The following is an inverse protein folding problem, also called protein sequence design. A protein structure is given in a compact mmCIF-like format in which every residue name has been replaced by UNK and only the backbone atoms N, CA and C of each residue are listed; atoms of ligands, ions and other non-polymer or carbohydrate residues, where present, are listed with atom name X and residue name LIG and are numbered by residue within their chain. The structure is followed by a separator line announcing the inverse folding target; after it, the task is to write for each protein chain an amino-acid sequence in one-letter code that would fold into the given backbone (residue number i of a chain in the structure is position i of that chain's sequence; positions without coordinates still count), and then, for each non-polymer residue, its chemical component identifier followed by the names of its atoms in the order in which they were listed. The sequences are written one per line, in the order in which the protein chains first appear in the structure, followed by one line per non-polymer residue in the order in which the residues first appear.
data_IF_667341115212
#
_entry.id   IF_667341115212
#
_cell.length_a   1.000
_cell.length_b   1.000
_cell.length_c   1.000
_cell.angle_alpha   90.00
_cell.angle_beta   90.00
_cell.angle_gamma   90.00
#
_symmetry.space_group_name_H-M   'P 1'
#
loop_
_entity.id
_entity.type
_entity.pdbx_description
1 polymer ?
#
# COMPACT_ATOMS: atom_id res chain seq x y z
N UNK A 1 6.03 16.91 5.13
CA UNK A 1 7.51 16.31 5.31
C UNK A 1 7.71 16.15 3.91
N UNK A 2 7.57 15.18 3.12
CA UNK A 2 7.76 14.87 1.79
C UNK A 2 7.96 15.88 0.72
N UNK A 3 7.04 16.79 0.78
CA UNK A 3 6.91 17.88 -0.14
C UNK A 3 8.08 18.83 0.08
N UNK A 4 8.12 19.44 1.09
CA UNK A 4 8.71 20.18 2.04
C UNK A 4 10.71 20.03 1.74
N UNK A 5 10.76 18.42 1.96
CA UNK A 5 11.87 17.63 1.85
C UNK A 5 12.54 17.38 0.27
N UNK A 6 11.57 17.68 -0.59
CA UNK A 6 11.55 17.67 -1.78
C UNK A 6 11.71 19.09 -2.69
N UNK A 7 12.07 19.99 -1.65
CA UNK A 7 12.00 21.03 -2.00
C UNK A 7 10.90 22.43 -2.90
N UNK A 8 9.70 21.75 -2.44
CA UNK A 8 8.47 22.43 -3.06
C UNK A 8 8.06 23.94 -2.06
N UNK A 9 7.25 24.85 -2.49
CA UNK A 9 7.25 26.09 -2.02
C UNK A 9 6.15 25.63 -0.77
N UNK A 10 6.02 26.32 0.49
CA UNK A 10 5.26 25.94 1.46
C UNK A 10 4.02 26.64 1.25
N UNK A 11 3.49 27.46 -0.01
CA UNK A 11 2.47 27.46 -0.17
C UNK A 11 1.85 26.93 -1.00
N UNK A 12 2.28 25.53 -1.29
CA UNK A 12 1.89 24.18 -2.08
C UNK A 12 1.49 23.60 -1.25
N UNK A 13 -0.30 22.91 -0.95
CA UNK A 13 -0.43 22.25 -0.13
C UNK A 13 -0.74 20.79 -0.10
N UNK A 14 -0.46 19.77 0.53
CA UNK A 14 -0.24 18.31 0.31
C UNK A 14 -1.18 17.79 1.45
N UNK A 15 -1.42 16.19 0.89
CA UNK A 15 -2.36 15.13 1.58
C UNK A 15 -1.45 14.07 1.24
N UNK A 16 -1.73 13.53 2.87
CA UNK A 16 -1.43 12.13 2.77
C UNK A 16 -2.54 11.25 3.04
N UNK A 17 -2.92 9.99 1.75
CA UNK A 17 -3.83 9.34 2.01
C UNK A 17 -3.61 7.54 2.05
N UNK A 18 -4.52 7.03 2.58
CA UNK A 18 -4.01 5.99 3.14
C UNK A 18 -5.56 4.94 2.69
N UNK A 19 -5.46 3.84 1.36
CA UNK A 19 -6.19 3.42 1.15
C UNK A 19 -5.46 1.55 1.09
N UNK A 20 -4.43 1.65 1.49
CA UNK A 20 -3.78 0.04 2.08
C UNK A 20 -2.95 0.73 0.66
N UNK A 21 -2.87 -0.97 -0.24
CA UNK A 21 -2.07 -1.43 -1.37
C UNK A 21 -3.06 -0.26 -2.61
N UNK A 22 -4.33 0.27 -2.51
CA UNK A 22 -4.97 1.03 -3.82
C UNK A 22 -4.20 2.57 -3.50
N UNK A 23 -3.49 2.78 -2.32
CA UNK A 23 -3.03 4.32 -1.70
C UNK A 23 -2.68 5.10 -3.07
N UNK A 24 -1.62 4.65 -3.89
CA UNK A 24 -0.69 5.52 -5.28
C UNK A 24 -2.05 5.54 -6.13
N UNK A 25 -2.41 4.40 -6.44
CA UNK A 25 -3.72 4.51 -7.86
C UNK A 25 -5.06 5.58 -6.95
N UNK A 26 -5.30 5.95 -5.67
CA UNK A 26 -6.42 6.51 -5.25
C UNK A 26 -5.99 8.55 -5.10
N UNK A 27 -4.65 8.44 -5.30
CA UNK A 27 -4.11 9.40 -5.19
C UNK A 27 -4.24 10.21 -6.47
N UNK A 28 -3.92 9.48 -7.54
CA UNK A 28 -4.15 9.58 -8.85
C UNK A 28 -5.70 10.34 -9.32
N UNK A 29 -6.51 9.61 -8.91
CA UNK A 29 -8.06 9.31 -8.85
C UNK A 29 -8.64 10.59 -8.40
N UNK A 30 -7.76 10.81 -7.04
CA UNK A 30 -8.25 11.87 -6.29
C UNK A 30 -7.71 13.55 -7.20
N UNK A 31 -6.52 13.42 -7.54
CA UNK A 31 -6.04 14.63 -8.29
C UNK A 31 -6.66 14.55 -9.41
N UNK A 32 -7.03 13.81 -9.93
CA UNK A 32 -8.54 14.00 -11.27
C UNK A 32 -9.74 14.40 -11.24
N UNK A 33 -10.13 13.65 -9.84
CA UNK A 33 -11.54 14.61 -9.49
C UNK A 33 -10.89 16.06 -9.27
N UNK A 34 -10.06 16.61 -8.22
CA UNK A 34 -9.84 17.80 -7.79
C UNK A 34 -9.87 18.96 -8.94
N UNK A 35 -9.07 18.47 -10.47
CA UNK A 35 -9.78 19.04 -11.65
C UNK A 35 -10.59 19.13 -12.45
N UNK A 36 -10.94 17.97 -12.08
CA UNK A 36 -12.62 18.18 -12.96
C UNK A 36 -13.32 18.86 -12.23
N UNK A 37 -13.12 18.80 -10.80
CA UNK A 37 -14.35 19.86 -9.68
C UNK A 37 -14.10 21.50 -9.77
N UNK A 38 -12.50 21.57 -10.65
CA UNK A 38 -11.93 23.30 -10.91
C UNK A 38 -11.32 23.45 -9.68
N UNK A 39 -10.99 22.72 -9.07
CA UNK A 39 -10.48 23.13 -8.07
C UNK A 39 -9.01 23.03 -7.80
N UNK A 40 -8.17 23.15 -9.14
CA UNK A 40 -6.96 23.46 -9.38
C UNK A 40 -6.50 23.03 -10.75
N UNK A 41 -5.41 23.54 -11.78
CA UNK A 41 -5.08 22.93 -12.61
C UNK A 41 -4.32 21.81 -12.57
N UNK A 42 -3.28 21.85 -11.60
CA UNK A 42 -1.95 20.66 -11.86
C UNK A 42 -1.58 20.03 -10.18
N UNK A 43 -1.28 19.12 -10.25
CA UNK A 43 -1.65 18.18 -9.13
C UNK A 43 -0.22 17.17 -9.07
N UNK A 44 0.47 17.13 -8.57
CA UNK A 44 1.38 15.66 -8.35
C UNK A 44 0.85 14.78 -7.63
N UNK A 45 0.92 13.61 -7.77
CA UNK A 45 -0.30 12.50 -7.12
C UNK A 45 0.71 11.13 -7.42
N UNK A 46 0.89 10.76 -6.50
CA UNK A 46 1.84 9.24 -6.47
C UNK A 46 1.63 8.82 -4.97
N UNK A 47 2.73 7.62 -4.91
CA UNK A 47 2.67 6.62 -3.38
C UNK A 47 3.91 6.44 -2.99
N UNK A 48 4.06 6.37 -2.24
CA UNK A 48 5.81 5.87 -1.32
C UNK A 48 5.39 4.92 -0.13
N UNK A 49 6.13 3.80 -0.21
CA UNK A 49 6.19 2.72 1.34
C UNK A 49 7.71 2.76 1.36
N UNK A 50 7.85 2.33 2.55
CA UNK A 50 8.96 1.60 3.18
C UNK A 50 9.04 0.95 4.37
N UNK A 51 8.55 0.16 4.44
CA UNK A 51 8.37 -1.29 5.38
C UNK A 51 9.68 -1.61 6.30
N UNK A 52 10.28 -1.36 5.74
CA UNK A 52 12.05 -1.57 6.63
C UNK A 52 11.94 -0.75 7.75
N UNK A 53 11.47 0.72 7.89
CA UNK A 53 11.55 1.56 8.62
C UNK A 53 10.27 1.53 9.61
N UNK A 54 8.94 0.52 8.98
CA UNK A 54 7.16 0.63 9.90
C UNK A 54 7.57 1.10 11.78
N UNK A 55 7.25 1.64 11.95
CA UNK A 55 7.32 1.32 13.18
C UNK A 55 6.65 0.33 13.82
N UNK A 56 7.17 -0.09 15.40
CA UNK A 56 5.93 -1.07 16.30
C UNK A 56 4.98 -0.41 16.77
N UNK A 57 3.66 -0.83 16.09
CA UNK A 57 2.60 -0.49 16.52
C UNK A 57 1.71 -1.12 17.68
N UNK A 58 1.48 -0.68 18.77
CA UNK A 58 1.08 -1.03 20.10
C UNK A 58 -0.10 -0.60 20.02
N UNK A 59 -1.11 -1.31 20.35
CA UNK A 59 -2.69 -0.93 21.18
C UNK A 59 -2.70 0.04 22.67
N UNK A 60 -3.66 1.11 22.26
CA UNK A 60 -3.71 1.87 23.11
C UNK A 60 -4.39 1.53 24.56
N UNK A 61 -3.72 1.25 25.15
CA UNK A 61 -3.91 1.20 26.82
C UNK A 61 -5.28 1.58 27.61
N UNK A 62 -6.00 0.84 27.99
CA UNK A 62 -7.87 1.09 28.30
C UNK A 62 -7.50 2.04 29.76
N UNK A 63 -6.27 1.56 30.35
CA UNK A 63 -6.24 2.37 31.41
C UNK A 63 -4.90 2.37 31.96
N UNK A 64 -4.77 3.45 32.82
CA UNK A 64 -3.77 3.96 33.48
C UNK A 64 -3.16 2.79 34.41
N UNK A 65 -3.62 1.87 34.88
CA UNK A 65 -3.94 0.97 35.80
C UNK A 65 -3.87 -0.49 35.14
N UNK A 66 -3.80 -0.47 33.69
CA UNK A 66 -3.87 -1.77 32.73
C UNK A 66 -2.32 -2.46 33.14
N UNK A 67 -1.97 -3.64 34.03
CA UNK A 67 -1.11 -4.58 33.89
C UNK A 67 -0.74 -5.36 32.75
N UNK A 68 -1.47 -5.35 31.72
CA UNK A 68 -1.01 -6.37 30.70
C UNK A 68 -0.05 -5.63 29.96
N UNK A 69 0.73 -6.84 29.23
CA UNK A 69 1.55 -6.35 28.75
C UNK A 69 1.59 -5.83 26.82
N UNK A 70 1.96 -4.72 26.68
CA UNK A 70 1.56 -4.20 25.53
C UNK A 70 1.43 -5.03 24.33
N UNK A 71 0.30 -5.15 23.67
CA UNK A 71 -0.07 -5.83 22.58
C UNK A 71 0.29 -5.26 20.98
N UNK A 72 1.32 -6.10 20.75
CA UNK A 72 2.13 -5.10 19.24
C UNK A 72 1.07 -5.67 18.18
N UNK A 73 0.36 -5.00 17.07
CA UNK A 73 0.24 -5.16 15.78
C UNK A 73 1.15 -4.85 15.03
N UNK A 74 0.75 -5.67 13.69
CA UNK A 74 1.33 -5.57 12.21
C UNK A 74 0.26 -4.81 11.37
N UNK A 75 -0.99 -4.59 11.26
CA UNK A 75 -1.92 -4.25 10.27
C UNK A 75 -2.96 -3.51 11.63
N UNK A 76 -3.45 -2.22 11.51
CA UNK A 76 -4.99 -1.91 11.55
C UNK A 76 -6.25 -2.71 11.13
N UNK A 77 -6.88 -3.13 12.16
CA UNK A 77 -7.89 -4.01 11.95
C UNK A 77 -9.21 -3.14 11.09
N UNK A 78 -9.68 -2.82 9.55
CA UNK A 78 -10.46 -2.29 8.60
C UNK A 78 -11.52 -3.35 8.60
N UNK A 79 -12.09 -4.59 9.19
CA UNK A 79 -13.09 -5.13 8.74
C UNK A 79 -13.80 -5.30 10.03
N UNK A 80 -14.73 -5.82 10.26
CA UNK A 80 -15.47 -6.24 11.66
C UNK A 80 -14.42 -7.46 12.07
N UNK A 81 -14.65 -7.63 13.38
CA UNK A 81 -13.64 -8.76 13.86
C UNK A 81 -14.49 -10.41 13.58
N UNK A 82 -13.34 -11.15 12.95
CA UNK A 82 -13.75 -12.36 12.18
C UNK A 82 -13.74 -12.07 10.86
N UNK A 83 -13.73 -11.31 10.28
CA UNK A 83 -13.83 -10.76 9.07
C UNK A 83 -12.41 -10.24 7.97
N UNK A 84 -11.23 -10.22 8.73
CA UNK A 84 -10.11 -9.55 8.46
C UNK A 84 -8.95 -10.27 8.53
N UNK A 85 -8.75 -11.71 7.38
CA UNK A 85 -8.05 -12.29 7.32
C UNK A 85 -6.38 -11.43 7.24
N UNK A 86 -5.51 -12.19 7.54
CA UNK A 86 -4.37 -11.86 6.94
C UNK A 86 -3.93 -11.93 5.45
N UNK A 87 -3.26 -11.03 5.13
CA UNK A 87 -3.13 -11.41 3.58
C UNK A 87 -2.80 -12.49 3.13
N UNK A 88 -1.77 -13.24 3.53
CA UNK A 88 -1.57 -14.74 3.05
C UNK A 88 -2.81 -15.55 3.24
N UNK A 89 -3.87 -15.56 4.66
CA UNK A 89 -5.29 -16.35 4.45
C UNK A 89 -5.89 -15.56 3.41
N UNK A 90 -6.08 -14.66 3.20
CA UNK A 90 -6.83 -14.37 2.33
C UNK A 90 -6.57 -14.50 0.49
N UNK A 91 -4.93 -14.97 0.36
CA UNK A 91 -4.82 -15.25 -0.82
C UNK A 91 -4.87 -16.62 -0.86
N UNK A 92 -5.02 -17.64 0.16
CA UNK A 92 -5.07 -18.53 0.12
C UNK A 92 -7.02 -19.34 -0.02
N UNK A 93 -7.73 -18.24 0.56
CA UNK A 93 -9.01 -18.32 0.65
C UNK A 93 -9.60 -18.51 -1.16
N UNK A 94 -9.13 -17.30 -1.63
CA UNK A 94 -9.34 -16.94 -3.04
C UNK A 94 -8.84 -18.26 -3.73
N UNK A 95 -7.58 -18.60 -3.48
CA UNK A 95 -7.05 -20.03 -4.44
C UNK A 95 -7.75 -21.30 -4.24
N UNK A 96 -8.24 -21.14 -2.70
CA UNK A 96 -9.42 -22.20 -2.57
C UNK A 96 -10.50 -22.15 -3.18
N UNK A 97 -10.96 -20.96 -3.42
CA UNK A 97 -12.46 -21.01 -3.72
C UNK A 97 -12.63 -20.99 -5.17
N UNK A 98 -11.21 -20.57 -6.10
CA UNK A 98 -11.33 -20.56 -7.61
C UNK A 98 -10.47 -21.74 -8.07
N UNK A 99 -9.80 -22.92 -7.27
CA UNK A 99 -9.56 -23.73 -7.64
C UNK A 99 -8.27 -23.63 -8.20
N UNK A 100 -7.27 -22.62 -7.95
CA UNK A 100 -6.04 -22.58 -8.28
C UNK A 100 -5.05 -23.03 -7.26
N UNK A 101 -4.46 -24.49 -8.10
CA UNK A 101 -3.42 -25.21 -8.01
C UNK A 101 -2.03 -24.61 -7.56
N UNK A 102 -1.52 -25.02 -6.40
CA UNK A 102 0.02 -24.85 -6.31
C UNK A 102 0.65 -24.31 -7.55
N UNK A 103 0.83 -25.32 -8.59
CA UNK A 103 1.46 -25.20 -9.83
C UNK A 103 0.96 -24.44 -10.75
N UNK A 104 -0.51 -23.83 -10.73
CA UNK A 104 -0.56 -22.86 -11.67
C UNK A 104 0.24 -21.40 -10.42
N UNK A 105 -0.12 -21.31 -9.52
CA UNK A 105 0.33 -19.89 -8.60
C UNK A 105 2.36 -20.38 -9.44
N UNK A 106 2.54 -21.16 -9.08
CA UNK A 106 4.36 -21.35 -9.25
C UNK A 106 4.39 -20.73 -10.85
N UNK A 107 3.83 -21.74 -11.78
CA UNK A 107 4.17 -21.05 -13.07
C UNK A 107 3.76 -19.94 -13.23
N UNK A 108 3.00 -19.03 -12.65
CA UNK A 108 2.78 -17.76 -12.97
C UNK A 108 3.70 -16.75 -12.38
N UNK A 109 4.68 -17.40 -10.88
CA UNK A 109 5.46 -16.44 -10.13
C UNK A 109 6.84 -16.74 -11.27
N UNK A 110 6.88 -17.79 -11.78
CA UNK A 110 8.12 -17.82 -12.73
C UNK A 110 8.04 -17.03 -13.80
N UNK A 111 6.78 -17.16 -14.58
CA UNK A 111 6.40 -16.38 -15.78
C UNK A 111 7.17 -14.34 -15.33
N UNK A 112 6.06 -14.22 -14.22
CA UNK A 112 6.59 -12.83 -13.59
C UNK A 112 8.10 -12.61 -13.49
N UNK A 113 8.92 -13.49 -12.83
CA UNK A 113 10.28 -13.14 -12.65
C UNK A 113 10.65 -13.17 -14.43
N UNK A 114 10.84 -13.81 -14.94
CA UNK A 114 11.28 -13.91 -16.36
C UNK A 114 11.11 -13.11 -16.70
N UNK A 115 9.43 -12.65 -16.90
CA UNK A 115 9.12 -10.95 -17.78
C UNK A 115 10.37 -9.50 -17.12
N UNK A 116 10.31 -10.02 -15.72
CA UNK A 116 11.54 -9.07 -15.09
C UNK A 116 12.34 -8.86 -15.96
N UNK A 117 13.05 -9.80 -15.89
CA UNK A 117 14.55 -9.74 -15.80
C UNK A 117 14.64 -9.61 -17.60
N UNK A 118 13.64 -10.00 -18.19
CA UNK A 118 13.86 -10.07 -19.76
C UNK A 118 13.67 -8.31 -19.68
N UNK A 119 12.71 -7.84 -19.18
CA UNK A 119 12.37 -6.08 -18.88
C UNK A 119 13.95 -5.34 -18.75
N UNK A 120 14.40 -5.97 -17.70
CA UNK A 120 15.79 -5.31 -17.68
C UNK A 120 17.08 -4.98 -18.39
N UNK A 121 17.31 -6.72 -18.88
CA UNK A 121 18.45 -7.06 -19.57
C UNK A 121 18.11 -6.35 -21.14
N UNK A 122 17.12 -5.72 -21.55
CA UNK A 122 16.70 -5.17 -23.01
C UNK A 122 16.79 -3.75 -22.58
N UNK A 123 16.79 -3.45 -21.46
CA UNK A 123 17.25 -1.80 -20.99
C UNK A 123 15.85 -0.94 -21.22
N UNK A 124 14.85 -1.57 -20.83
CA UNK A 124 13.39 -1.19 -20.88
C UNK A 124 12.93 -0.36 -19.34
N UNK A 125 13.45 -0.86 -18.36
CA UNK A 125 13.35 -0.25 -17.17
C UNK A 125 13.60 1.22 -16.88
N UNK A 126 14.46 1.92 -17.53
CA UNK A 126 14.58 3.28 -17.69
C UNK A 126 13.85 4.52 -17.98
N UNK A 127 12.75 3.79 -18.56
CA UNK A 127 11.67 4.58 -19.89
C UNK A 127 10.62 4.90 -18.82
N UNK A 128 10.43 4.52 -17.89
CA UNK A 128 9.57 5.08 -16.76
C UNK A 128 10.09 6.02 -15.58
#
# INVERSE_FOLDING_TARGET
KSLLEAGLAESIPGVTMDRQCGSGLESIIYACRMIQAGAGHIYIAGGVERTSRAPWKIKRPQSVYDTQLPEFYERASFAPKGQDPSMIEAAENVAQYYHITRKQQDAFAIRSHHLTHQYYENGSISDE
#
